data_IF_475468408165
#
_entry.id   IF_475468408165
#
_cell.length_a   1.000
_cell.length_b   1.000
_cell.length_c   1.000
_cell.angle_alpha   90.00
_cell.angle_beta   90.00
_cell.angle_gamma   90.00
#
_symmetry.space_group_name_H-M   'P 1'
#
loop_
_entity.id
_entity.type
_entity.pdbx_description
1 polymer ?
#
# COMPACT_ATOMS: atom_id res chain seq x y z
N UNK A 1 12.05 -9.40 0.10
CA UNK A 1 11.18 -8.20 0.82
C UNK A 1 11.25 -7.86 2.08
N UNK A 2 11.42 -6.61 2.44
CA UNK A 2 11.44 -6.20 3.94
C UNK A 2 9.61 -6.48 4.27
N UNK A 3 9.19 -7.25 5.52
CA UNK A 3 7.99 -7.35 6.23
C UNK A 3 7.60 -5.55 6.20
N UNK A 4 6.52 -5.15 5.82
CA UNK A 4 6.14 -3.82 6.04
C UNK A 4 4.56 -3.58 6.44
N UNK A 5 4.21 -2.85 7.72
CA UNK A 5 3.49 -2.88 8.30
C UNK A 5 2.31 -1.38 8.23
N UNK A 6 1.01 -1.38 7.73
CA UNK A 6 0.32 -0.43 8.20
C UNK A 6 -0.47 -0.58 9.35
N UNK A 7 -0.95 0.97 10.13
CA UNK A 7 -1.78 0.63 11.58
C UNK A 7 -3.38 0.89 10.82
N UNK A 8 -4.09 0.52 10.58
CA UNK A 8 -5.63 0.50 9.93
C UNK A 8 -6.45 0.58 10.88
N UNK A 9 -7.75 1.38 10.70
CA UNK A 9 -8.91 0.92 11.23
C UNK A 9 -10.04 0.62 10.86
N UNK A 10 -10.61 -0.55 10.87
CA UNK A 10 -11.38 -1.11 10.58
C UNK A 10 -12.85 -0.55 10.71
N UNK A 11 -14.06 0.47 10.63
CA UNK A 11 -15.83 0.96 10.86
C UNK A 11 -15.74 0.16 12.49
N UNK A 12 -15.72 0.63 13.43
CA UNK A 12 -16.17 -0.34 14.59
C UNK A 12 -14.82 -0.68 15.42
N UNK A 13 -13.47 -0.96 14.79
CA UNK A 13 -12.63 -1.45 15.82
C UNK A 13 -11.43 -0.61 15.89
N UNK A 14 -10.54 -1.56 17.05
CA UNK A 14 -9.41 -0.57 17.05
C UNK A 14 -8.32 -0.73 15.75
N UNK A 15 -7.22 0.32 15.34
CA UNK A 15 -6.20 -0.12 14.77
C UNK A 15 -5.25 -1.01 15.17
N UNK A 16 -5.39 -2.13 13.79
CA UNK A 16 -4.42 -3.13 13.99
C UNK A 16 -3.30 -3.14 13.18
N UNK A 17 -2.55 -3.61 13.10
CA UNK A 17 -1.47 -3.76 12.43
C UNK A 17 -1.94 -4.58 11.12
N UNK A 18 -1.46 -4.20 9.76
CA UNK A 18 -1.79 -5.22 8.32
C UNK A 18 -0.59 -4.93 7.37
N UNK A 19 -0.35 -6.58 6.94
CA UNK A 19 0.27 -6.77 6.58
C UNK A 19 0.50 -5.82 5.06
N UNK A 20 1.46 -5.30 4.16
CA UNK A 20 0.97 -4.56 2.86
C UNK A 20 1.00 -5.70 2.08
N UNK A 21 1.59 -6.70 2.46
CA UNK A 21 2.00 -7.88 0.94
C UNK A 21 0.28 -8.69 1.10
N UNK A 22 -0.30 -8.14 2.68
CA UNK A 22 -1.87 -9.07 2.28
C UNK A 22 -2.78 -7.65 1.96
N UNK A 23 -2.72 -6.42 1.92
CA UNK A 23 -3.30 -4.93 1.97
C UNK A 23 -3.49 -5.17 0.29
N UNK A 24 -2.10 -4.88 -0.05
CA UNK A 24 -1.21 -5.10 -1.39
C UNK A 24 -1.55 -6.37 -2.67
N UNK A 25 -2.19 -7.08 -2.36
CA UNK A 25 -2.32 -8.88 -2.48
C UNK A 25 -1.68 -8.28 -4.39
N UNK A 26 -1.53 -9.55 -5.30
CA UNK A 26 -1.54 -9.83 -6.83
C UNK A 26 -2.59 -9.37 -7.38
N UNK A 27 -3.69 -9.56 -6.59
CA UNK A 27 -4.83 -9.29 -7.12
C UNK A 27 -5.05 -7.67 -7.47
N UNK A 28 -4.72 -7.10 -6.09
CA UNK A 28 -5.17 -5.41 -5.80
C UNK A 28 -3.77 -4.89 -7.04
N UNK A 29 -2.82 -5.29 -6.94
CA UNK A 29 -1.57 -5.10 -7.64
C UNK A 29 -2.03 -4.85 -9.41
N UNK A 30 -2.17 -5.90 -9.67
CA UNK A 30 -2.21 -6.26 -11.05
C UNK A 30 -4.20 -5.21 -12.11
N UNK A 31 -4.68 -4.96 -10.77
CA UNK A 31 -6.07 -4.61 -11.46
C UNK A 31 -5.90 -2.99 -11.21
N UNK A 32 -5.30 -2.73 -10.07
CA UNK A 32 -4.93 -0.79 -9.58
C UNK A 32 -3.75 -0.56 -10.15
N UNK A 33 -2.52 -1.23 -10.20
CA UNK A 33 -1.24 -0.41 -11.01
C UNK A 33 -1.18 -1.10 -11.82
N UNK A 34 0.03 -0.56 -12.53
CA UNK A 34 1.25 -1.41 -13.70
C UNK A 34 2.42 -2.40 -12.92
N UNK A 35 1.88 -2.71 -11.84
CA UNK A 35 2.98 -3.52 -10.94
C UNK A 35 2.59 -4.99 -10.62
N UNK A 36 3.25 -6.08 -10.70
CA UNK A 36 2.18 -7.29 -10.24
C UNK A 36 2.57 -7.69 -8.67
N UNK A 37 3.47 -7.40 -8.13
CA UNK A 37 3.61 -7.12 -6.16
C UNK A 37 4.29 -5.97 -5.85
N UNK A 38 3.60 -5.64 -4.88
CA UNK A 38 3.93 -4.34 -3.83
C UNK A 38 5.62 -4.25 -3.53
N UNK A 39 6.39 -4.95 -4.03
CA UNK A 39 7.99 -5.27 -3.85
C UNK A 39 8.53 -4.23 -5.06
N UNK A 40 7.25 -4.76 -6.40
CA UNK A 40 7.80 -4.32 -7.34
C UNK A 40 7.47 -2.70 -7.67
N UNK A 41 6.41 -2.28 -7.55
CA UNK A 41 5.75 -1.36 -7.27
C UNK A 41 6.89 -0.36 -6.36
N UNK A 42 7.18 -0.80 -5.47
CA UNK A 42 8.08 0.55 -4.76
C UNK A 42 9.59 0.49 -5.50
N UNK A 43 10.35 -0.65 -5.52
CA UNK A 43 10.91 -0.89 -6.85
C UNK A 43 11.35 0.00 -7.68
N UNK A 44 10.04 0.27 -8.63
CA UNK A 44 9.06 0.70 -9.72
C UNK A 44 9.44 2.72 -9.58
N UNK A 45 9.30 2.67 -8.02
CA UNK A 45 9.40 4.21 -7.55
C UNK A 45 10.98 4.62 -7.10
N UNK A 46 12.05 3.55 -7.41
CA UNK A 46 13.61 3.78 -6.76
C UNK A 46 13.31 4.21 -5.34
N UNK A 47 12.32 3.58 -4.85
CA UNK A 47 12.20 3.84 -3.68
C UNK A 47 13.78 2.84 -2.68
N UNK A 48 14.64 3.33 -1.51
CA UNK A 48 15.38 2.59 -1.03
C UNK A 48 14.44 2.19 0.49
N UNK A 49 14.09 1.26 -0.19
CA UNK A 49 13.44 0.67 1.73
C UNK A 49 14.10 -1.02 2.33
N UNK A 50 14.88 -0.53 3.13
CA UNK A 50 15.43 -2.18 3.51
C UNK A 50 15.02 -1.84 5.26
N UNK A 51 13.88 -1.28 5.67
CA UNK A 51 13.31 -1.40 6.79
C UNK A 51 12.33 -1.08 7.10
N UNK A 52 11.64 -1.22 8.21
CA UNK A 52 10.08 -0.23 8.12
C UNK A 52 10.43 1.55 8.55
N UNK A 53 11.06 1.82 9.16
CA UNK A 53 12.11 3.19 9.61
C UNK A 53 12.21 4.03 8.39
N UNK A 54 12.84 2.98 7.26
CA UNK A 54 13.10 3.66 5.71
C UNK A 54 11.84 3.87 4.99
N UNK A 55 10.44 3.31 5.42
CA UNK A 55 9.55 3.36 4.99
C UNK A 55 8.82 4.49 5.05
N UNK A 56 8.63 4.43 6.71
CA UNK A 56 8.10 6.00 7.30
C UNK A 56 8.67 7.24 7.68
N UNK A 57 9.84 7.08 7.24
CA UNK A 57 10.78 8.63 6.86
C UNK A 57 10.70 8.89 5.52
N UNK A 58 10.20 8.10 4.22
CA UNK A 58 10.00 8.56 2.69
C UNK A 58 9.07 9.29 2.80
N UNK A 59 9.47 10.48 1.93
CA UNK A 59 8.88 11.98 2.14
C UNK A 59 7.42 11.11 1.46
N UNK A 60 6.34 11.95 1.63
CA UNK A 60 4.53 11.71 1.35
C UNK A 60 4.62 11.70 -0.14
N UNK A 61 5.51 13.27 -0.68
CA UNK A 61 5.41 13.61 -1.61
C UNK A 61 5.90 12.84 -2.87
N UNK A 62 6.90 12.00 -2.27
CA UNK A 62 7.84 11.31 -3.39
C UNK A 62 7.04 10.05 -3.63
N UNK A 63 6.31 9.54 -2.41
CA UNK A 63 5.29 8.13 -3.13
C UNK A 63 3.87 8.88 -3.77
N UNK A 64 3.16 9.64 -3.64
CA UNK A 64 2.19 10.31 -3.90
C UNK A 64 2.55 10.55 -5.91
N UNK A 65 3.54 11.20 -6.04
CA UNK A 65 4.06 11.15 -7.93
C UNK A 65 4.70 10.00 -8.07
N UNK A 66 5.00 9.05 -7.35
CA UNK A 66 4.86 7.48 -7.82
C UNK A 66 3.76 7.04 -7.83
N UNK A 67 2.15 6.79 -7.17
CA UNK A 67 1.70 6.67 -7.12
C UNK A 67 0.27 7.42 -8.21
N UNK A 68 0.30 8.29 -8.34
CA UNK A 68 -0.22 8.90 -9.83
C UNK A 68 0.33 8.52 -10.79
N UNK A 69 1.85 8.25 -11.01
CA UNK A 69 2.19 7.73 -12.57
C UNK A 69 2.16 5.94 -12.67
N UNK A 70 1.53 5.74 -11.54
CA UNK A 70 2.08 4.08 -11.52
C UNK A 70 0.85 3.66 -11.70
N UNK A 71 -0.10 4.27 -10.97
CA UNK A 71 -1.67 3.79 -10.94
C UNK A 71 -3.20 4.54 -11.40
N UNK A 72 -4.34 4.53 -10.59
CA UNK A 72 -5.12 5.00 -11.24
C UNK A 72 -5.62 6.06 -9.90
N UNK A 73 -4.93 6.37 -9.06
CA UNK A 73 -5.30 7.00 -7.76
C UNK A 73 -4.34 8.20 -7.54
N UNK A 74 -5.03 9.05 -7.31
CA UNK A 74 -4.54 10.77 -7.12
C UNK A 74 -3.13 11.07 -6.19
N UNK A 75 -3.37 9.63 -4.85
CA UNK A 75 -2.50 10.38 -3.68
C UNK A 75 -2.41 8.19 -3.11
N UNK A 76 -1.21 8.47 -2.59
CA UNK A 76 -0.75 7.30 -1.52
C UNK A 76 -1.93 7.30 -0.77
N UNK A 77 -2.51 8.04 0.06
CA UNK A 77 -3.89 8.34 0.77
C UNK A 77 -4.87 7.57 0.48
N UNK A 78 -5.15 8.25 -1.13
CA UNK A 78 -6.17 7.23 -1.88
C UNK A 78 -6.13 5.75 -2.32
N UNK A 79 -4.90 5.50 -2.37
CA UNK A 79 -4.30 4.26 -2.72
C UNK A 79 -4.57 3.13 -1.54
N UNK A 80 -4.63 3.91 -0.90
CA UNK A 80 -4.25 2.95 0.60
C UNK A 80 -5.99 2.67 1.21
N UNK A 81 -6.37 4.20 1.12
CA UNK A 81 -8.33 4.31 2.01
C UNK A 81 -9.12 3.30 0.68
N UNK A 82 -8.66 3.02 -0.58
CA UNK A 82 -9.58 1.95 -1.59
C UNK A 82 -9.12 0.56 -1.32
N UNK A 83 -7.63 0.79 -0.88
CA UNK A 83 -7.28 -0.97 -1.08
C UNK A 83 -7.73 -1.29 0.32
N UNK A 84 -7.93 -0.31 1.25
CA UNK A 84 -8.48 -1.13 3.05
C UNK A 84 -9.63 -1.38 2.84
N UNK A 85 -10.67 -0.50 2.13
CA UNK A 85 -11.85 -1.05 1.79
C UNK A 85 -11.99 -1.76 1.35
N UNK A 86 -11.31 -2.67 0.40
CA UNK A 86 -11.28 -4.04 -0.19
C UNK A 86 -11.00 -5.16 0.47
N UNK A 87 -10.29 -4.88 1.69
CA UNK A 87 -9.38 -5.39 2.45
C UNK A 87 -10.54 -5.78 3.12
N UNK A 88 -10.96 -4.88 4.21
CA UNK A 88 -11.94 -4.93 5.02
C UNK A 88 -13.41 -6.10 4.71
N UNK A 89 -13.68 -5.39 3.18
CA UNK A 89 -15.38 -6.72 2.61
C UNK A 89 -14.61 -7.84 2.37
N UNK A 90 -13.15 -8.26 2.01
CA UNK A 90 -12.44 -9.59 2.20
C UNK A 90 -12.63 -9.84 3.51
N UNK A 91 -12.84 -9.34 4.40
CA UNK A 91 -12.51 -10.41 5.95
C UNK A 91 -13.73 -10.63 6.78
N UNK A 92 -14.99 -9.61 6.14
CA UNK A 92 -16.49 -10.03 6.11
C UNK A 92 -16.59 -11.36 5.56
N UNK A 93 -16.51 -11.78 5.18
CA UNK A 93 -16.65 -12.77 4.26
C UNK A 93 -16.33 -14.40 4.35
#
# INVERSE_FOLDING_TARGET
MVKLTGYYQLPGALPQPVDFEDLFDKSFMRKYTNYRTFEKFLQGGKFYIASQQDFEELPEDQMDRHVVKATRFGSWKEMIDFATDIYARKQML
#
